data_IF_603372623627
#
_entry.id   IF_603372623627
#
_cell.length_a   1.000
_cell.length_b   1.000
_cell.length_c   1.000
_cell.angle_alpha   90.00
_cell.angle_beta   90.00
_cell.angle_gamma   90.00
#
_symmetry.space_group_name_H-M   'P 1'
#
loop_
_entity.id
_entity.type
_entity.pdbx_description
1 polymer ?
#
# COMPACT_ATOMS: atom_id res chain seq x y z
N UNK A 1 12.09 6.10 8.34
CA UNK A 1 10.96 6.17 9.16
C UNK A 1 11.04 4.90 10.16
N UNK A 2 10.95 5.03 11.45
CA UNK A 2 11.25 4.11 12.79
C UNK A 2 9.77 3.57 12.75
N UNK A 3 9.39 2.14 12.20
CA UNK A 3 8.14 1.48 12.64
C UNK A 3 7.91 1.34 14.56
N UNK A 4 7.09 1.74 14.94
CA UNK A 4 7.13 1.81 16.79
C UNK A 4 5.49 1.07 16.63
N UNK A 5 5.36 0.21 18.15
CA UNK A 5 4.28 -0.18 18.71
C UNK A 5 3.83 -1.57 17.60
N UNK A 6 4.71 -2.32 18.17
CA UNK A 6 4.52 -3.62 17.97
C UNK A 6 3.29 -4.59 18.79
N UNK A 7 2.09 -3.92 19.31
CA UNK A 7 1.20 -4.43 20.71
C UNK A 7 0.85 -5.94 20.35
N UNK A 8 0.80 -6.09 19.36
CA UNK A 8 -0.12 -7.12 17.84
C UNK A 8 1.05 -8.08 17.30
N UNK A 9 2.52 -7.68 17.44
CA UNK A 9 3.25 -8.20 16.45
C UNK A 9 3.41 -10.14 16.69
N UNK A 10 3.16 -10.70 15.91
CA UNK A 10 3.59 -12.20 16.50
C UNK A 10 4.79 -12.98 15.34
N UNK A 11 5.76 -13.81 15.99
CA UNK A 11 6.30 -14.38 15.35
C UNK A 11 5.53 -15.42 14.59
N UNK A 12 5.26 -15.28 13.62
CA UNK A 12 4.51 -16.25 12.32
C UNK A 12 5.89 -17.64 12.19
N UNK A 13 6.52 -17.56 12.48
CA UNK A 13 8.07 -18.69 11.84
C UNK A 13 7.84 -20.10 13.54
N UNK A 14 7.56 -19.68 14.68
CA UNK A 14 7.67 -20.05 15.99
C UNK A 14 5.93 -20.58 16.24
N UNK A 15 5.29 -19.93 15.85
CA UNK A 15 3.65 -20.40 16.61
C UNK A 15 2.54 -19.33 15.98
N UNK A 16 1.79 -19.92 16.08
CA UNK A 16 0.17 -18.89 15.64
C UNK A 16 -0.29 -18.58 17.54
N UNK A 17 0.45 -18.56 18.48
CA UNK A 17 -0.20 -18.10 19.72
C UNK A 17 0.46 -16.95 19.89
N UNK A 18 -0.52 -15.96 19.65
CA UNK A 18 -0.18 -14.33 19.22
C UNK A 18 -1.15 -13.60 18.43
N UNK A 19 -1.75 -14.68 17.22
CA UNK A 19 -2.34 -13.98 16.62
C UNK A 19 -4.01 -13.89 17.27
N UNK A 20 -5.08 -12.45 17.08
CA UNK A 20 -6.17 -12.82 17.95
C UNK A 20 -6.79 -13.50 16.82
N UNK A 21 -8.23 -14.08 17.66
CA UNK A 21 -9.02 -14.91 17.05
C UNK A 21 -9.72 -14.54 15.92
N UNK A 22 -9.74 -13.37 15.72
CA UNK A 22 -10.43 -12.36 14.75
C UNK A 22 -9.59 -12.24 13.61
N UNK A 23 -8.45 -12.43 13.19
CA UNK A 23 -7.32 -12.55 12.45
C UNK A 23 -7.36 -14.18 11.91
N UNK A 24 -7.21 -15.34 12.72
CA UNK A 24 -7.38 -16.51 12.41
C UNK A 24 -8.87 -16.48 11.52
N UNK A 25 -9.93 -16.41 12.13
CA UNK A 25 -11.39 -16.06 11.73
C UNK A 25 -11.57 -15.44 10.29
N UNK A 26 -10.92 -14.11 10.14
CA UNK A 26 -10.66 -13.03 8.86
C UNK A 26 -10.06 -14.27 7.87
N UNK A 27 -8.83 -14.43 8.41
CA UNK A 27 -8.06 -15.55 7.06
C UNK A 27 -9.01 -17.38 6.81
N UNK A 28 -9.46 -17.53 7.82
CA UNK A 28 -10.48 -18.69 7.58
C UNK A 28 -11.94 -18.69 6.76
N UNK A 29 -12.01 -17.05 7.09
CA UNK A 29 -13.05 -16.74 6.09
C UNK A 29 -12.80 -16.62 4.93
N UNK A 30 -11.61 -16.29 4.85
CA UNK A 30 -10.99 -15.52 3.08
C UNK A 30 -10.51 -16.91 2.51
N UNK A 31 -10.88 -18.41 3.35
CA UNK A 31 -10.09 -19.93 2.93
C UNK A 31 -8.97 -20.38 2.68
N UNK A 32 -8.10 -19.69 3.88
CA UNK A 32 -6.72 -20.30 4.16
C UNK A 32 -7.33 -21.39 5.10
N UNK A 33 -6.81 -22.59 4.99
CA UNK A 33 -6.78 -24.26 5.99
C UNK A 33 -5.39 -24.48 6.15
N UNK A 34 -4.22 -24.09 5.72
CA UNK A 34 -3.30 -24.18 6.31
C UNK A 34 -2.38 -22.73 7.21
N UNK A 35 -1.26 -23.47 7.74
CA UNK A 35 -0.30 -22.28 8.46
C UNK A 35 -0.15 -21.42 7.44
N UNK A 36 0.69 -22.08 6.41
CA UNK A 36 1.37 -20.94 5.35
C UNK A 36 0.15 -20.21 4.57
N UNK A 37 -0.96 -20.66 4.09
CA UNK A 37 -1.93 -19.97 3.98
C UNK A 37 -2.31 -18.11 4.94
N UNK A 38 -2.61 -18.66 6.34
CA UNK A 38 -2.87 -17.67 7.00
C UNK A 38 -1.72 -16.71 7.21
N UNK A 39 -0.42 -17.05 7.32
CA UNK A 39 1.19 -16.31 7.40
C UNK A 39 0.75 -15.83 6.06
N UNK A 40 0.59 -16.13 4.57
CA UNK A 40 0.50 -15.35 3.77
C UNK A 40 -0.83 -14.46 3.56
N UNK A 41 -1.96 -14.52 4.04
CA UNK A 41 -2.48 -13.67 4.21
C UNK A 41 -2.39 -12.36 5.38
N UNK A 42 -2.12 -12.64 6.42
CA UNK A 42 -1.94 -11.49 7.03
C UNK A 42 -0.80 -10.75 6.81
N UNK A 43 0.65 -11.53 6.07
CA UNK A 43 1.47 -10.38 5.47
C UNK A 43 0.87 -9.62 3.91
N UNK A 44 -0.30 -10.20 3.41
CA UNK A 44 -1.01 -9.50 2.42
C UNK A 44 -1.81 -7.86 2.75
N UNK A 45 -2.64 -8.31 4.12
CA UNK A 45 -3.04 -7.56 4.98
C UNK A 45 -2.43 -6.54 5.41
N UNK A 46 -1.18 -6.73 5.95
CA UNK A 46 0.46 -5.46 5.98
C UNK A 46 1.08 -4.56 5.05
N UNK A 47 0.48 -5.69 3.81
CA UNK A 47 0.86 -4.96 2.63
C UNK A 47 -0.50 -3.82 2.04
N UNK A 48 -1.63 -4.35 2.25
CA UNK A 48 -2.45 -3.46 1.76
C UNK A 48 -2.65 -2.15 3.37
N UNK A 49 -2.50 -2.30 4.17
CA UNK A 49 -2.26 -1.24 5.30
C UNK A 49 -1.09 -0.31 4.79
N UNK A 50 0.15 -1.12 4.32
CA UNK A 50 1.13 -0.05 4.01
C UNK A 50 0.71 0.87 2.83
N UNK A 51 0.38 0.09 2.03
CA UNK A 51 -1.02 1.03 0.87
C UNK A 51 -1.34 1.97 0.98
N UNK A 52 -2.38 1.82 2.08
CA UNK A 52 -3.03 3.35 2.89
C UNK A 52 -2.30 3.73 3.20
N UNK A 53 -1.37 3.59 3.90
CA UNK A 53 -0.26 4.59 4.91
C UNK A 53 0.46 5.55 3.82
N UNK A 54 1.17 4.73 2.80
CA UNK A 54 1.84 5.40 1.82
C UNK A 54 1.05 6.36 0.83
N UNK A 55 -0.33 5.94 0.70
CA UNK A 55 -1.08 6.98 -0.01
C UNK A 55 -1.40 8.50 1.03
N UNK A 56 -1.53 7.86 2.08
CA UNK A 56 -1.72 8.86 3.38
C UNK A 56 -0.77 9.94 3.34
N UNK A 57 0.66 9.09 3.65
CA UNK A 57 1.92 9.88 3.68
C UNK A 57 1.87 10.86 2.38
N UNK A 58 2.11 10.20 1.09
CA UNK A 58 2.11 11.11 -0.12
C UNK A 58 1.34 12.10 -0.32
N UNK A 59 0.02 12.06 -0.29
CA UNK A 59 -1.00 12.97 -0.51
C UNK A 59 -0.92 14.18 0.35
N UNK A 60 -0.94 13.69 1.49
CA UNK A 60 -0.25 14.88 2.74
C UNK A 60 0.26 15.71 2.69
N UNK A 61 1.12 15.01 2.03
CA UNK A 61 2.92 16.02 1.96
C UNK A 61 2.65 16.86 0.37
N UNK A 62 2.43 16.15 -0.24
CA UNK A 62 2.73 17.01 -1.52
C UNK A 62 1.43 17.29 -1.89
N UNK A 63 0.30 17.61 -1.67
CA UNK A 63 -0.61 18.12 -1.90
C UNK A 63 -1.13 19.47 -1.85
N UNK A 64 -1.44 20.64 -2.58
CA UNK A 64 -1.30 21.94 -2.84
C UNK A 64 -1.92 22.74 -1.52
N UNK A 65 -2.67 22.09 -0.94
CA UNK A 65 -3.43 22.50 0.36
C UNK A 65 -2.90 22.04 1.74
N UNK A 66 -2.12 20.97 1.37
CA UNK A 66 -1.40 20.36 2.49
C UNK A 66 -2.37 19.01 3.36
N UNK A 67 -2.04 18.65 3.83
CA UNK A 67 -2.61 17.73 4.92
C UNK A 67 -4.26 18.16 5.13
N UNK A 68 -5.14 17.16 5.00
CA UNK A 68 -6.94 17.23 4.82
C UNK A 68 -7.34 15.95 4.96
N UNK A 69 -8.93 16.08 5.36
CA UNK A 69 -9.81 15.32 5.41
C UNK A 69 -9.92 13.98 4.32
N UNK A 70 -9.36 14.67 3.06
CA UNK A 70 -9.28 14.21 1.71
C UNK A 70 -7.84 13.26 1.67
N UNK A 71 -7.66 13.39 2.28
CA UNK A 71 -6.12 12.84 1.97
C UNK A 71 -5.41 11.65 3.26
N UNK A 72 -6.39 11.25 4.00
CA UNK A 72 -6.52 10.39 4.89
C UNK A 72 -6.01 8.91 4.86
N UNK A 73 -5.98 8.44 5.14
CA UNK A 73 -5.81 6.80 4.78
C UNK A 73 -7.48 6.29 4.84
N UNK A 74 -8.05 6.61 5.98
CA UNK A 74 -9.59 6.48 5.92
C UNK A 74 -10.69 7.19 4.17
N UNK A 75 -9.90 8.25 4.27
CA UNK A 75 -10.70 8.89 2.67
C UNK A 75 -10.27 7.85 1.38
N UNK A 76 -9.04 7.56 1.56
CA UNK A 76 -8.44 6.58 0.11
C UNK A 76 -8.93 5.01 0.73
N UNK A 77 -9.24 4.78 2.03
CA UNK A 77 -9.68 3.01 1.92
C UNK A 77 -11.16 3.12 1.14
N UNK A 78 -11.88 4.57 1.25
CA UNK A 78 -13.51 4.58 0.45
C UNK A 78 -12.88 4.50 -0.83
N UNK A 79 -12.05 5.49 -1.44
CA UNK A 79 -11.65 5.30 -3.20
C UNK A 79 -11.74 4.34 -3.63
N UNK A 80 -10.29 3.90 -2.84
CA UNK A 80 -9.66 2.32 -3.36
C UNK A 80 -10.53 1.18 -3.38
N UNK A 81 -11.48 1.39 -2.22
CA UNK A 81 -11.90 -0.42 -2.01
C UNK A 81 -13.34 0.18 -2.39
N UNK A 82 -14.00 1.00 -1.85
CA UNK A 82 -15.58 1.00 -1.92
C UNK A 82 -16.31 1.94 -3.51
N UNK A 83 -15.01 2.85 -4.23
CA UNK A 83 -15.76 3.65 -5.26
C UNK A 83 -14.65 2.88 -6.81
N UNK A 84 -13.78 2.28 -6.81
CA UNK A 84 -12.83 1.88 -8.04
C UNK A 84 -12.77 0.45 -7.64
N UNK A 85 -12.93 -0.35 -6.70
CA UNK A 85 -12.42 -1.95 -6.47
C UNK A 85 -11.24 -2.15 -6.63
N UNK A 86 -10.02 -1.26 -5.94
CA UNK A 86 -8.61 -1.21 -6.30
C UNK A 86 -8.02 -1.54 -7.85
N UNK A 87 -8.45 -0.85 -8.33
CA UNK A 87 -8.19 -0.32 -10.03
C UNK A 87 -7.62 1.00 -9.86
N UNK A 88 -6.17 0.83 -9.71
CA UNK A 88 -5.81 1.95 -9.47
C UNK A 88 -5.64 2.69 -10.92
N UNK A 89 -5.34 2.37 -12.26
CA UNK A 89 -6.09 3.36 -13.30
C UNK A 89 -7.37 4.48 -12.80
N UNK A 90 -8.30 3.98 -12.41
CA UNK A 90 -9.82 4.76 -11.91
C UNK A 90 -8.64 5.65 -10.77
N UNK A 91 -8.12 5.28 -10.13
CA UNK A 91 -7.72 6.08 -8.79
C UNK A 91 -6.54 7.17 -9.45
N UNK A 92 -6.38 6.72 -10.35
CA UNK A 92 -5.09 8.10 -11.10
C UNK A 92 -5.98 8.86 -12.23
N UNK A 93 -6.62 8.45 -12.58
CA UNK A 93 -7.26 9.37 -13.38
C UNK A 93 -8.07 10.18 -12.59
N UNK A 94 -9.04 9.70 -11.53
CA UNK A 94 -9.59 10.65 -10.68
C UNK A 94 -8.34 11.51 -9.95
N UNK A 95 -7.65 11.19 -9.47
CA UNK A 95 -6.44 12.31 -9.47
C UNK A 95 -6.00 13.56 -9.99
N UNK A 96 -5.82 12.94 -11.16
CA UNK A 96 -5.27 13.54 -12.61
C UNK A 96 -6.27 14.80 -13.11
N UNK A 97 -7.59 14.61 -12.50
CA UNK A 97 -8.62 15.50 -12.32
C UNK A 97 -8.49 16.29 -11.47
N UNK A 98 -7.63 16.33 -10.79
CA UNK A 98 -7.72 17.56 -9.74
C UNK A 98 -6.00 18.58 -9.58
N UNK A 99 -6.05 19.47 -9.92
CA UNK A 99 -5.38 20.71 -9.83
C UNK A 99 -4.44 20.33 -8.55
N UNK A 100 -5.30 20.20 -7.17
CA UNK A 100 -4.77 19.91 -6.09
C UNK A 100 -3.50 18.76 -5.42
N UNK A 101 -3.86 17.88 -6.33
CA UNK A 101 -2.58 16.67 -6.61
C UNK A 101 -1.90 16.06 -7.63
N UNK A 102 -1.83 17.40 -8.63
CA UNK A 102 -0.67 17.46 -9.70
C UNK A 102 0.55 17.14 -9.23
N UNK A 103 1.07 17.74 -8.10
CA UNK A 103 2.88 17.14 -7.69
C UNK A 103 2.71 15.87 -7.22
N UNK A 104 1.61 15.37 -6.62
CA UNK A 104 1.42 13.69 -6.59
C UNK A 104 1.32 12.85 -7.63
N UNK A 105 0.62 13.56 -8.79
CA UNK A 105 0.57 12.10 -9.81
C UNK A 105 1.75 12.52 -10.73
N UNK A 106 2.20 13.17 -10.85
CA UNK A 106 3.49 13.30 -11.58
C UNK A 106 4.23 12.69 -10.80
N UNK A 107 5.05 12.41 -9.55
CA UNK A 107 5.86 11.74 -9.18
C UNK A 107 4.96 10.43 -9.18
N UNK A 108 3.84 9.93 -9.23
CA UNK A 108 3.60 8.47 -9.33
C UNK A 108 3.68 8.12 -10.75
N UNK A 109 3.67 9.39 -11.76
CA UNK A 109 4.11 8.66 -13.39
C UNK A 109 5.37 8.48 -13.31
N UNK A 110 6.56 8.95 -12.60
CA UNK A 110 7.44 8.78 -12.83
C UNK A 110 7.86 7.82 -13.79
N UNK A 111 8.81 6.97 -14.12
CA UNK A 111 9.36 5.23 -14.53
C UNK A 111 8.46 4.68 -15.20
N UNK A 112 7.35 5.20 -16.22
CA UNK A 112 6.01 4.71 -16.63
C UNK A 112 5.28 4.36 -15.67
N UNK A 113 4.79 5.77 -14.68
CA UNK A 113 4.08 5.12 -13.81
C UNK A 113 4.14 3.83 -12.57
N UNK A 114 5.29 4.27 -12.70
CA UNK A 114 6.21 2.89 -11.76
C UNK A 114 5.63 3.27 -10.09
N UNK A 115 5.33 4.54 -9.91
CA UNK A 115 4.42 4.32 -8.36
C UNK A 115 3.05 4.26 -8.47
N UNK A 116 2.16 4.05 -9.68
CA UNK A 116 1.21 3.28 -9.44
C UNK A 116 0.75 1.88 -9.65
N UNK A 117 1.66 1.39 -10.64
CA UNK A 117 2.10 0.23 -10.60
C UNK A 117 2.83 -0.42 -9.09
N UNK A 118 3.84 0.12 -8.10
CA UNK A 118 3.81 -0.53 -7.06
C UNK A 118 2.70 -0.30 -5.83
N UNK A 119 1.50 0.62 -6.34
CA UNK A 119 0.87 0.48 -5.44
C UNK A 119 -0.24 -0.41 -5.62
N UNK A 120 -0.43 -0.83 -7.05
CA UNK A 120 -1.47 -2.07 -7.54
C UNK A 120 -0.69 -3.38 -6.98
N UNK A 121 0.30 -3.58 -6.86
CA UNK A 121 1.47 -4.51 -5.86
C UNK A 121 1.11 -4.73 -4.53
N UNK A 122 1.09 -3.74 -3.79
CA UNK A 122 0.81 -4.04 -2.32
C UNK A 122 -0.90 -3.96 -2.29
N UNK A 123 -1.78 -4.10 -3.15
CA UNK A 123 -2.83 -3.72 -2.80
C UNK A 123 -3.75 -5.47 -3.23
N UNK A 124 -3.04 -5.87 -4.74
CA UNK A 124 -3.80 -6.33 -5.17
C UNK A 124 -2.83 -8.03 -5.48
N UNK A 125 -1.45 -7.06 -5.52
CA UNK A 125 -0.71 -8.95 -5.42
C UNK A 125 0.32 -9.29 -4.38
N UNK A 126 -0.18 -10.49 -3.73
CA UNK A 126 0.10 -11.62 -2.78
C UNK A 126 1.96 -11.89 -3.00
N UNK A 127 2.45 -11.05 -3.82
CA UNK A 127 4.11 -10.99 -3.96
C UNK A 127 4.49 -10.82 -2.50
N UNK A 128 5.81 -11.39 -1.91
CA UNK A 128 6.85 -11.43 -0.70
C UNK A 128 7.08 -9.99 -0.84
N UNK A 129 7.00 -9.21 -0.01
CA UNK A 129 7.42 -7.71 0.53
C UNK A 129 9.09 -7.51 0.11
N UNK A 130 9.82 -8.22 0.39
CA UNK A 130 11.22 -7.91 -0.34
C UNK A 130 11.83 -8.19 -1.76
N UNK A 131 10.37 -8.35 -2.55
CA UNK A 131 10.22 -8.21 -4.26
C UNK A 131 10.07 -7.18 -4.38
N UNK A 132 9.35 -6.75 -3.57
CA UNK A 132 8.37 -5.13 -3.51
C UNK A 132 9.60 -4.10 -3.73
N UNK A 133 10.84 -4.04 -2.81
CA UNK A 133 11.57 -3.17 -2.90
C UNK A 133 12.29 -3.02 -4.45
N UNK A 134 12.63 -3.65 -5.00
CA UNK A 134 12.86 -4.37 -6.36
C UNK A 134 11.94 -3.45 -7.92
N UNK A 135 11.17 -2.74 -7.11
CA UNK A 135 10.35 -2.20 -7.85
C UNK A 135 10.84 -1.03 -8.52
N UNK A 136 10.76 -0.47 -9.58
CA UNK A 136 11.24 0.47 -10.24
C UNK A 136 10.79 2.07 -9.83
N UNK A 137 9.97 1.98 -9.45
CA UNK A 137 9.45 3.43 -8.42
C UNK A 137 11.04 3.57 -7.35
N UNK A 138 11.35 2.50 -6.76
CA UNK A 138 12.71 3.13 -5.63
C UNK A 138 13.61 2.92 -6.66
N UNK A 139 14.13 2.66 -8.22
CA UNK A 139 15.53 2.15 -8.73
C UNK A 139 15.48 3.73 -9.62
N UNK A 140 14.35 4.92 -8.82
CA UNK A 140 15.23 6.34 -9.74
C UNK A 140 16.40 6.35 -9.60
N UNK A 141 17.39 6.61 -10.49
CA UNK A 141 18.99 6.71 -10.23
C UNK A 141 18.57 8.18 -9.69
N UNK A 142 19.99 7.96 -8.94
CA UNK A 142 20.53 9.51 -8.68
C UNK A 142 20.24 10.70 -10.02
N UNK A 143 20.12 11.86 -9.45
CA UNK A 143 20.42 12.72 -10.74
C UNK A 143 22.24 13.18 -11.05
N UNK A 144 22.43 12.48 -11.86
CA UNK A 144 23.93 12.48 -12.17
C UNK A 144 24.60 11.54 -12.86
N UNK A 145 23.70 10.30 -13.98
CA UNK A 145 24.56 9.33 -14.80
C UNK A 145 23.93 9.42 -15.88
N UNK A 146 24.42 10.52 -16.24
CA UNK A 146 23.97 10.36 -18.23
C UNK A 146 25.56 10.25 -18.31
N UNK A 147 25.95 9.34 -19.16
CA UNK A 147 26.93 9.40 -20.09
C UNK A 147 26.88 9.94 -21.33
#
# INVERSE_FOLDING_TARGET
>A
ARFTNFGKAVNLEDSFEGLDSDTIEMAGAAGSTSRREVEAFVKAEDAVALGFTLLEFIFSSLAISGPSPRTTATAFRRLVVEMFDFEMVQLREYCAAEEEWDVVVQLLDQDEQAGWEFLSQLFMEKKPTDELIECRFFRCSAPGESS
#
